data_IF_739215105912
#
_entry.id   IF_739215105912
#
_cell.length_a   1.000
_cell.length_b   1.000
_cell.length_c   1.000
_cell.angle_alpha   90.00
_cell.angle_beta   90.00
_cell.angle_gamma   90.00
#
_symmetry.space_group_name_H-M   'P 1'
#
loop_
_entity.id
_entity.type
_entity.pdbx_description
1 polymer ?
#
# COMPACT_ATOMS: atom_id res chain seq x y z
N UNK A 1 10.95 -25.60 -5.72
CA UNK A 1 11.11 -26.36 -7.54
C UNK A 1 10.77 -24.84 -8.57
N UNK A 2 10.69 -23.51 -8.00
CA UNK A 2 10.62 -22.52 -9.33
C UNK A 2 11.11 -21.67 -8.82
N UNK A 3 12.32 -21.83 -8.28
CA UNK A 3 13.24 -20.54 -7.44
C UNK A 3 14.61 -20.43 -8.00
N UNK A 4 15.40 -21.54 -9.04
CA UNK A 4 16.37 -21.31 -9.37
C UNK A 4 16.02 -21.17 -10.99
N UNK A 5 16.67 -19.66 -11.04
CA UNK A 5 16.72 -18.99 -12.28
C UNK A 5 17.18 -19.76 -13.74
N UNK A 6 16.05 -20.63 -13.99
CA UNK A 6 16.76 -20.81 -15.24
C UNK A 6 15.86 -20.30 -16.11
N UNK A 7 16.59 -19.52 -17.38
CA UNK A 7 16.39 -18.54 -17.93
C UNK A 7 15.38 -19.74 -19.23
N UNK A 8 14.12 -18.86 -19.29
CA UNK A 8 13.22 -18.81 -20.51
C UNK A 8 14.05 -19.64 -21.88
N UNK A 9 14.66 -19.12 -22.03
CA UNK A 9 15.49 -19.69 -23.55
C UNK A 9 15.88 -21.12 -23.25
N UNK A 10 16.07 -21.76 -22.04
CA UNK A 10 16.88 -22.93 -21.90
C UNK A 10 15.63 -23.74 -21.37
N UNK A 11 14.58 -23.65 -21.10
CA UNK A 11 13.29 -24.29 -20.44
C UNK A 11 12.82 -24.59 -22.19
N UNK A 12 12.48 -23.66 -22.90
CA UNK A 12 11.77 -23.96 -23.92
C UNK A 12 12.59 -24.82 -25.01
N UNK A 13 14.41 -24.91 -25.01
CA UNK A 13 14.80 -25.58 -25.73
C UNK A 13 15.04 -27.13 -25.32
N UNK A 14 14.78 -27.31 -24.13
CA UNK A 14 15.58 -28.75 -23.26
C UNK A 14 13.67 -29.18 -22.71
N UNK A 15 12.51 -28.29 -22.36
CA UNK A 15 11.45 -29.39 -22.28
C UNK A 15 10.52 -29.46 -23.63
N UNK A 16 10.77 -29.42 -24.98
CA UNK A 16 9.75 -29.66 -25.79
C UNK A 16 8.80 -30.71 -25.77
N UNK A 17 9.94 -32.14 -25.25
CA UNK A 17 10.01 -33.20 -24.85
C UNK A 17 8.67 -33.68 -23.74
N UNK A 18 8.98 -32.91 -22.45
CA UNK A 18 8.08 -33.27 -21.51
C UNK A 18 6.55 -32.40 -21.54
N UNK A 19 6.34 -31.61 -22.34
CA UNK A 19 5.40 -30.33 -21.86
C UNK A 19 4.60 -30.16 -23.21
N UNK A 20 4.50 -31.08 -24.16
CA UNK A 20 3.44 -31.23 -25.41
C UNK A 20 3.15 -30.03 -25.85
N UNK A 21 4.17 -29.29 -26.73
CA UNK A 21 4.00 -27.80 -27.44
C UNK A 21 3.32 -27.16 -27.11
N UNK A 22 3.68 -26.51 -25.67
CA UNK A 22 3.32 -25.03 -25.39
C UNK A 22 5.15 -24.54 -25.77
N UNK A 23 4.16 -23.51 -26.32
CA UNK A 23 5.35 -22.15 -27.02
C UNK A 23 5.96 -21.47 -26.41
N UNK A 24 7.20 -21.10 -26.42
CA UNK A 24 7.97 -19.96 -25.74
C UNK A 24 6.95 -18.86 -25.64
N UNK A 25 6.46 -18.19 -26.32
CA UNK A 25 5.35 -17.11 -25.98
C UNK A 25 4.89 -17.42 -24.96
N UNK A 26 3.81 -18.96 -24.80
CA UNK A 26 3.06 -19.13 -23.52
C UNK A 26 3.71 -18.93 -22.58
N UNK A 27 5.65 -19.58 -22.45
CA UNK A 27 5.99 -19.91 -21.25
C UNK A 27 6.38 -18.64 -21.07
N UNK A 28 6.78 -17.42 -21.80
CA UNK A 28 7.21 -16.02 -21.39
C UNK A 28 6.12 -15.33 -20.60
N UNK A 29 4.66 -15.32 -21.33
CA UNK A 29 3.52 -14.94 -20.91
C UNK A 29 3.20 -15.62 -19.36
N UNK A 30 3.15 -17.09 -18.65
CA UNK A 30 3.05 -17.71 -17.53
C UNK A 30 4.14 -16.87 -16.56
N UNK A 31 5.91 -17.04 -16.85
CA UNK A 31 6.49 -16.10 -16.37
C UNK A 31 6.02 -14.62 -16.08
N UNK A 32 6.03 -13.81 -16.80
CA UNK A 32 4.97 -12.59 -16.76
C UNK A 32 4.49 -12.11 -15.74
N UNK A 33 2.91 -13.14 -15.87
CA UNK A 33 2.04 -13.15 -15.11
C UNK A 33 2.34 -13.67 -13.78
N UNK A 34 3.08 -14.82 -13.54
CA UNK A 34 4.01 -15.22 -12.13
C UNK A 34 4.39 -14.17 -11.55
N UNK A 35 5.30 -13.60 -12.07
CA UNK A 35 6.47 -11.86 -11.52
C UNK A 35 5.19 -10.85 -11.66
N UNK A 36 4.43 -10.79 -11.75
CA UNK A 36 3.51 -9.67 -11.46
C UNK A 36 2.77 -9.85 -10.32
N UNK A 37 1.89 -11.00 -10.38
CA UNK A 37 1.61 -11.79 -8.89
C UNK A 37 2.19 -12.05 -7.43
N UNK A 38 3.72 -12.13 -7.95
CA UNK A 38 4.52 -12.39 -6.55
C UNK A 38 4.50 -10.57 -6.30
N UNK A 39 4.90 -9.99 -6.99
CA UNK A 39 5.16 -8.52 -7.11
C UNK A 39 4.12 -7.94 -6.35
N UNK A 40 2.78 -8.04 -6.72
CA UNK A 40 1.87 -7.65 -5.64
C UNK A 40 1.45 -8.03 -4.59
N UNK A 41 1.67 -9.54 -4.27
CA UNK A 41 1.72 -10.43 -2.98
C UNK A 41 2.54 -9.79 -1.71
N UNK A 42 3.97 -9.52 -2.59
CA UNK A 42 4.97 -8.94 -1.81
C UNK A 42 4.94 -7.77 -1.58
N UNK A 43 3.89 -7.02 -2.03
CA UNK A 43 3.48 -5.14 -1.75
C UNK A 43 2.37 -5.52 -0.79
N UNK A 44 1.95 -6.41 -1.17
CA UNK A 44 0.40 -6.41 -0.17
C UNK A 44 0.85 -6.67 1.34
N UNK A 45 2.06 -7.71 1.55
CA UNK A 45 2.61 -8.03 2.67
C UNK A 45 3.18 -6.36 3.34
N UNK A 46 3.89 -6.21 2.48
CA UNK A 46 4.40 -4.16 2.71
C UNK A 46 3.13 -3.54 3.38
N UNK A 47 2.38 -3.36 2.38
CA UNK A 47 1.55 -2.59 3.30
C UNK A 47 1.03 -2.98 4.46
N UNK A 48 0.73 -4.45 4.68
CA UNK A 48 -0.11 -4.62 5.63
C UNK A 48 1.50 -4.22 7.16
N UNK A 49 1.97 -4.47 6.48
CA UNK A 49 3.88 -4.57 7.72
C UNK A 49 3.50 -3.15 8.60
N UNK A 50 3.90 -1.93 7.08
CA UNK A 50 3.83 -0.66 7.33
C UNK A 50 2.74 -0.10 7.84
N UNK A 51 1.40 -0.92 8.31
CA UNK A 51 0.20 -0.62 8.42
C UNK A 51 -0.31 -0.64 10.43
N UNK A 52 0.39 -2.20 10.39
CA UNK A 52 0.58 -3.05 11.76
C UNK A 52 1.79 -2.09 12.25
N UNK A 53 2.94 -1.80 11.78
CA UNK A 53 3.88 -0.51 13.17
C UNK A 53 3.14 0.17 13.56
N UNK A 54 1.88 0.94 12.66
CA UNK A 54 1.39 2.26 13.41
C UNK A 54 0.17 1.59 14.13
N UNK A 55 0.34 0.70 14.63
CA UNK A 55 -1.29 0.16 15.44
C UNK A 55 -2.71 0.07 14.74
N UNK A 56 -2.63 0.49 13.42
CA UNK A 56 -3.99 0.80 12.78
C UNK A 56 -4.45 -0.67 11.97
N UNK A 57 -3.63 -1.51 11.90
CA UNK A 57 -3.93 -2.78 11.11
C UNK A 57 -5.70 -3.25 12.03
N UNK A 58 -6.72 -2.79 11.25
CA UNK A 58 -7.87 -3.71 11.60
C UNK A 58 -7.43 -5.35 10.84
N UNK A 59 -8.49 -6.20 10.85
CA UNK A 59 -8.67 -7.46 10.58
C UNK A 59 -9.34 -7.18 9.03
N UNK A 60 -10.43 -5.94 9.20
CA UNK A 60 -11.60 -5.82 8.03
C UNK A 60 -10.31 -5.08 6.98
N UNK A 61 -9.69 -3.73 7.52
CA UNK A 61 -8.54 -3.76 6.77
C UNK A 61 -7.75 -4.43 6.04
N UNK A 62 -7.18 -6.06 7.11
CA UNK A 62 -5.72 -6.96 6.32
C UNK A 62 -7.06 -8.03 5.51
N UNK A 63 -8.59 -7.70 5.40
CA UNK A 63 -9.09 -8.49 4.05
C UNK A 63 -9.39 -7.73 3.07
N UNK A 64 -9.22 -6.05 3.30
CA UNK A 64 -10.03 -5.70 1.97
C UNK A 64 -8.18 -5.74 1.31
N UNK A 65 -7.08 -5.20 1.72
CA UNK A 65 -5.52 -5.74 0.92
C UNK A 65 -5.48 -6.67 0.49
N UNK A 66 -5.92 -7.91 1.30
CA UNK A 66 -6.34 -9.62 0.55
C UNK A 66 -6.32 -9.71 -0.75
N UNK A 67 -8.00 -9.17 -0.46
CA UNK A 67 -8.60 -9.24 -1.43
C UNK A 67 -8.53 -8.36 -2.53
N UNK A 68 -7.49 -7.53 -2.55
CA UNK A 68 -7.22 -6.60 -4.13
C UNK A 68 -6.65 -7.21 -4.80
N UNK A 69 -7.16 -7.25 -5.96
CA UNK A 69 -6.21 -8.20 -7.25
C UNK A 69 -5.64 -6.81 -8.36
N UNK A 70 -5.84 -5.93 -7.91
CA UNK A 70 -5.38 -4.86 -8.38
C UNK A 70 -4.23 -3.75 -7.75
N UNK A 71 -3.15 -3.61 -8.33
CA UNK A 71 -2.20 -2.46 -7.80
C UNK A 71 -2.28 -1.11 -7.32
N UNK A 72 -2.81 -0.49 -8.02
CA UNK A 72 -3.75 0.65 -7.59
C UNK A 72 -4.87 0.46 -6.64
N UNK A 73 -5.52 0.14 -6.89
CA UNK A 73 -6.56 -0.19 -5.40
C UNK A 73 -5.83 -0.43 -4.22
N UNK A 74 -4.51 -0.87 -3.91
CA UNK A 74 -3.75 -1.00 -3.07
C UNK A 74 -3.57 0.12 -2.27
N UNK A 75 -2.81 0.38 -3.68
CA UNK A 75 -1.91 2.17 -3.44
C UNK A 75 -3.05 3.52 -2.48
N UNK A 76 -3.85 2.82 -3.08
CA UNK A 76 -5.41 3.78 -2.93
C UNK A 76 -5.80 3.23 -1.11
N UNK A 77 -5.88 2.66 -0.57
CA UNK A 77 -6.06 1.70 0.53
C UNK A 77 -5.00 2.26 1.12
N UNK A 78 -3.89 2.28 0.81
CA UNK A 78 -2.50 2.46 1.52
C UNK A 78 -2.39 4.12 1.75
N UNK A 79 -3.00 5.04 0.51
CA UNK A 79 -2.49 6.52 0.97
C UNK A 79 -3.11 7.39 2.29
N UNK A 80 -3.77 6.77 2.62
CA UNK A 80 -3.59 7.65 3.99
C UNK A 80 -2.98 6.68 5.05
N UNK A 81 -2.58 6.30 5.04
CA UNK A 81 -1.22 4.95 6.14
C UNK A 81 0.18 5.88 5.70
N UNK A 82 0.45 6.30 4.44
CA UNK A 82 1.35 6.93 3.94
C UNK A 82 1.70 8.07 5.14
N UNK A 83 2.56 8.02 5.94
CA UNK A 83 2.65 8.95 6.33
C UNK A 83 3.79 9.90 5.48
N UNK A 84 3.21 11.11 5.55
CA UNK A 84 3.77 12.35 4.82
C UNK A 84 5.35 12.69 5.81
N UNK A 85 6.69 12.80 5.88
CA UNK A 85 7.34 13.19 6.02
C UNK A 85 6.83 14.29 6.65
N UNK A 86 7.14 15.10 7.98
CA UNK A 86 6.26 16.09 8.35
C UNK A 86 7.79 16.83 7.87
N UNK A 87 7.26 17.18 6.81
CA UNK A 87 7.70 18.87 7.07
C UNK A 87 6.96 19.80 8.28
N UNK A 88 8.03 20.56 8.64
CA UNK A 88 7.72 21.52 10.23
C UNK A 88 6.48 22.10 9.85
N UNK A 89 5.19 22.06 9.47
CA UNK A 89 4.61 22.88 8.95
C UNK A 89 2.91 22.85 9.31
N UNK A 90 2.90 22.42 10.35
CA UNK A 90 1.58 22.01 11.06
C UNK A 90 1.81 22.05 12.90
N UNK A 91 2.44 23.03 13.35
CA UNK A 91 2.02 23.76 14.63
C UNK A 91 1.52 25.33 14.46
N UNK A 92 -0.24 25.08 14.01
CA UNK A 92 -1.08 26.49 14.47
C UNK A 92 -2.38 25.90 15.47
N UNK A 93 -2.36 24.88 16.24
CA UNK A 93 -2.60 24.90 17.26
C UNK A 93 -3.71 26.02 17.67
N UNK A 94 -4.96 26.24 17.36
CA UNK A 94 -5.66 26.75 17.78
C UNK A 94 -5.48 27.45 19.19
N UNK A 95 -5.26 28.61 19.59
CA UNK A 95 -5.85 29.80 21.01
C UNK A 95 -6.80 29.96 21.23
N UNK A 96 -7.22 28.80 22.08
CA UNK A 96 -8.65 29.25 22.27
C UNK A 96 -8.83 31.15 23.05
N UNK A 97 -9.92 31.38 22.77
CA UNK A 97 -10.38 32.33 23.35
C UNK A 97 -11.77 32.05 23.35
N UNK A 98 -12.56 31.39 24.32
CA UNK A 98 -13.75 31.67 24.97
C UNK A 98 -13.46 31.67 26.42
N UNK A 99 -14.52 33.33 26.45
CA UNK A 99 -14.94 33.63 27.56
C UNK A 99 -15.75 35.00 27.08
N UNK A 100 -17.01 34.65 26.91
CA UNK A 100 -17.75 34.95 28.60
C UNK A 100 -17.72 36.85 28.44
N UNK A 101 -18.60 37.90 27.81
CA UNK A 101 -20.01 37.65 28.51
C UNK A 101 -19.51 38.77 29.32
N UNK A 102 -20.32 40.30 29.27
CA UNK A 102 -21.20 41.10 29.80
C UNK A 102 -20.23 42.13 30.59
N UNK A 103 -19.92 43.41 30.49
CA UNK A 103 -20.15 44.79 31.32
C UNK A 103 -19.55 45.72 30.17
N UNK A 104 -20.20 46.33 29.34
CA UNK A 104 -19.86 47.57 29.29
C UNK A 104 -21.21 48.65 29.76
N UNK A 105 -21.81 48.41 31.11
CA UNK A 105 -22.65 49.13 32.04
C UNK A 105 -22.08 49.38 33.24
N UNK A 106 -21.16 50.22 33.23
CA UNK A 106 -21.11 51.03 34.58
C UNK A 106 -19.16 51.57 34.08
N UNK A 107 -19.56 53.25 33.83
CA UNK A 107 -19.72 54.12 35.45
C UNK A 107 -18.43 53.99 36.03
N UNK A 108 -17.36 54.67 35.74
CA UNK A 108 -16.57 55.09 36.48
C UNK A 108 -14.82 55.61 35.62
N UNK A 109 -14.39 56.83 35.21
CA UNK A 109 -14.41 58.01 36.11
C UNK A 109 -13.24 58.85 35.81
N UNK A 110 -13.57 60.21 34.69
CA UNK A 110 -12.87 61.64 35.04
C UNK A 110 -13.44 62.41 34.23
#
# INVERSE_FOLDING_TARGET
MLEEGNTVPFIARYRKEKTGSLDEVEIRDIEETYHYITKLEARKEEVIRLIDEQGKLTDELRKQIMATDKQQTLEDIYRPFKQKKADQSDHRKRTRFGAASDSIAYICRF
#
